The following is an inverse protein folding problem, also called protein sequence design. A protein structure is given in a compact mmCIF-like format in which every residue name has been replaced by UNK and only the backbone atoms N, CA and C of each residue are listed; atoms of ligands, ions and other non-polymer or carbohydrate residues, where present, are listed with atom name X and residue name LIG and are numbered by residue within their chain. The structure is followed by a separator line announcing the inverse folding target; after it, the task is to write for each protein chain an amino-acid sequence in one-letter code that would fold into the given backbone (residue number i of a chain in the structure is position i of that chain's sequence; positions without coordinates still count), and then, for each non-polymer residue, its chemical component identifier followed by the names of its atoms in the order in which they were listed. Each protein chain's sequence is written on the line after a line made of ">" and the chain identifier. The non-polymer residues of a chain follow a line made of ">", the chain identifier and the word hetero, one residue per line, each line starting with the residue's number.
data_IF_943995904788
#
_entry.id   IF_943995904788
#
_cell.length_a   1.000
_cell.length_b   1.000
_cell.length_c   1.000
_cell.angle_alpha   90.00
_cell.angle_beta   90.00
_cell.angle_gamma   90.00
#
_symmetry.space_group_name_H-M   'P 1'
#
loop_
_entity.id
_entity.type
_entity.pdbx_description
1 polymer ?
#
# COMPACT_ATOMS: atom_id res chain seq x y z
N UNK A 1 -9.74 -13.26 -2.27
CA UNK A 1 -10.00 -11.94 -2.23
C UNK A 1 -9.81 -11.28 -0.89
N UNK A 2 -9.32 -10.11 -0.79
CA UNK A 2 -9.33 -9.55 0.40
C UNK A 2 -9.00 -8.33 0.06
N UNK A 3 -9.32 -7.40 1.61
CA UNK A 3 -9.21 -5.87 0.74
C UNK A 3 -8.44 -5.37 2.49
N UNK A 4 -7.56 -4.52 1.82
CA UNK A 4 -6.16 -3.82 2.28
C UNK A 4 -6.56 -2.62 2.51
N UNK A 5 -5.84 -1.91 3.55
CA UNK A 5 -5.83 -0.59 3.68
C UNK A 5 -4.32 -0.01 3.69
N UNK A 6 -3.34 0.46 3.12
CA UNK A 6 -2.40 1.19 3.16
C UNK A 6 -1.92 2.54 3.26
N UNK A 7 -1.26 2.66 4.63
CA UNK A 7 -1.20 4.22 5.37
C UNK A 7 0.13 4.73 4.26
N UNK A 8 -0.40 5.68 4.06
CA UNK A 8 0.57 6.95 3.29
C UNK A 8 1.54 7.72 3.98
N UNK A 9 1.09 8.29 5.06
CA UNK A 9 2.49 9.39 5.88
C UNK A 9 3.09 8.48 6.49
N UNK A 10 4.06 9.15 5.85
CA UNK A 10 5.80 8.99 6.35
C UNK A 10 6.43 9.93 7.45
N UNK A 11 6.83 9.15 8.14
CA UNK A 11 7.83 10.41 9.02
C UNK A 11 8.68 11.27 8.37
N UNK A 12 8.01 12.80 7.90
CA UNK A 12 9.03 13.69 7.27
C UNK A 12 8.07 14.26 6.16
N UNK A 13 9.39 15.62 5.81
CA UNK A 13 8.13 16.54 5.26
C UNK A 13 7.51 16.18 3.88
N UNK A 14 7.51 14.82 3.17
CA UNK A 14 7.25 14.32 2.11
C UNK A 14 5.48 13.64 2.45
N UNK A 15 5.04 14.15 2.87
CA UNK A 15 3.64 13.75 3.20
C UNK A 15 2.48 13.21 2.44
N UNK A 16 2.77 14.53 1.61
CA UNK A 16 2.06 14.20 0.23
C UNK A 16 2.09 13.40 -0.76
N UNK A 17 3.42 13.57 -1.10
CA UNK A 17 3.81 13.12 -2.36
C UNK A 17 3.76 11.12 -2.30
N UNK A 18 3.61 10.90 -1.12
CA UNK A 18 3.85 9.04 -0.98
C UNK A 18 2.50 8.39 -2.26
N UNK A 19 1.39 8.80 -1.66
CA UNK A 19 0.34 8.35 -2.70
C UNK A 19 0.37 8.59 -4.00
N UNK A 20 0.65 9.89 -4.28
CA UNK A 20 1.09 10.15 -5.53
C UNK A 20 2.10 9.83 -6.09
N UNK A 21 2.59 9.59 -5.25
CA UNK A 21 4.76 8.34 -6.17
C UNK A 21 3.78 7.18 -6.28
N UNK A 22 2.91 7.00 -5.11
CA UNK A 22 2.57 5.14 -5.51
C UNK A 22 1.78 4.77 -6.86
N UNK A 23 1.06 6.00 -6.55
CA UNK A 23 -0.09 5.90 -7.53
C UNK A 23 0.57 6.40 -8.89
N UNK A 24 1.21 7.01 -9.53
CA UNK A 24 2.20 6.86 -10.96
C UNK A 24 3.19 6.08 -11.14
N UNK A 25 3.63 5.95 -10.11
CA UNK A 25 4.92 3.95 -10.47
C UNK A 25 3.77 3.17 -10.11
N UNK A 26 2.52 2.70 -10.05
CA UNK A 26 1.37 1.59 -10.17
C UNK A 26 1.71 0.92 -8.97
N UNK A 27 2.33 0.91 -7.73
CA UNK A 27 2.94 0.35 -6.68
C UNK A 27 2.15 0.52 -5.60
N UNK A 28 2.43 -0.13 -4.53
CA UNK A 28 2.17 -0.03 -2.88
C UNK A 28 3.52 -0.33 -2.14
N UNK A 29 3.71 0.04 -1.26
CA UNK A 29 5.06 0.26 -0.69
C UNK A 29 5.04 0.87 0.81
N UNK A 30 6.19 0.61 1.15
CA UNK A 30 6.12 0.85 2.82
C UNK A 30 7.90 0.80 2.97
N UNK A 31 8.49 1.66 3.81
CA UNK A 31 9.30 1.72 4.55
C UNK A 31 10.26 0.55 5.03
N UNK A 32 11.26 0.61 6.12
CA UNK A 32 11.97 -0.02 6.50
C UNK A 32 12.84 -0.95 5.34
N UNK A 33 13.54 0.53 4.97
CA UNK A 33 15.10 0.30 4.45
C UNK A 33 15.78 -0.37 5.00
N UNK A 34 16.80 -1.14 4.50
CA UNK A 34 18.61 -1.59 4.83
C UNK A 34 19.70 -0.56 4.66
N UNK A 35 20.39 -0.41 5.69
CA UNK A 35 21.87 0.35 5.44
C UNK A 35 21.94 0.38 4.04
N UNK A 36 22.17 1.73 3.35
CA UNK A 36 22.56 1.74 2.15
C UNK A 36 23.58 1.20 1.30
N UNK A 37 24.67 0.66 2.11
CA UNK A 37 25.65 -0.24 1.45
C UNK A 37 24.97 -1.70 1.07
N UNK A 38 23.92 -2.36 2.04
CA UNK A 38 23.25 -3.25 1.81
C UNK A 38 22.53 -3.18 0.74
N UNK A 39 21.83 -2.15 0.76
CA UNK A 39 20.35 -1.87 -0.13
C UNK A 39 20.75 -2.05 -2.11
N UNK A 40 21.91 -2.13 -2.57
CA UNK A 40 22.16 -2.50 -3.79
C UNK A 40 22.54 -3.73 -3.87
N UNK A 41 22.40 -4.37 -2.62
CA UNK A 41 22.97 -6.37 -2.72
C UNK A 41 21.41 -7.27 -2.87
N UNK A 42 20.15 -6.01 -2.79
CA UNK A 42 19.16 -7.30 -2.56
C UNK A 42 18.58 -6.88 -3.24
N UNK A 43 18.35 -8.42 -3.85
CA UNK A 43 17.61 -8.32 -5.11
C UNK A 43 16.49 -9.45 -4.88
N UNK A 44 15.64 -10.15 -4.02
CA UNK A 44 14.99 -11.16 -3.52
C UNK A 44 14.39 -10.77 -2.15
N UNK A 45 13.06 -11.00 -1.93
CA UNK A 45 12.67 -11.21 0.25
C UNK A 45 13.88 -11.98 0.66
N UNK A 46 14.18 -12.87 -0.18
CA UNK A 46 14.90 -13.57 1.00
C UNK A 46 16.33 -12.97 1.59
N UNK A 47 17.23 -11.83 0.56
CA UNK A 47 18.09 -11.69 1.01
C UNK A 47 17.66 -10.27 1.72
N UNK A 48 16.31 -9.84 1.60
CA UNK A 48 15.87 -8.64 2.51
C UNK A 48 15.98 -8.94 4.00
N UNK A 49 15.22 -10.06 3.78
CA UNK A 49 14.83 -10.98 5.74
C UNK A 49 16.09 -11.03 6.03
N UNK A 50 17.35 -11.58 5.75
CA UNK A 50 18.33 -11.87 6.13
C UNK A 50 18.93 -10.74 6.56
N UNK A 51 18.93 -9.36 6.05
CA UNK A 51 19.36 -8.17 6.31
C UNK A 51 18.68 -7.78 7.50
N UNK A 52 16.98 -7.93 7.15
CA UNK A 52 16.16 -7.33 8.29
C UNK A 52 16.16 -7.70 9.36
N UNK A 53 16.60 -9.22 9.55
CA UNK A 53 16.91 -9.63 10.76
C UNK A 53 18.45 -9.06 11.79
N UNK A 54 19.15 -8.51 10.37
CA UNK A 54 20.63 -8.42 11.27
C UNK A 54 20.53 -6.72 11.79
N UNK A 55 19.60 -5.98 11.11
CA UNK A 55 19.25 -4.36 11.02
C UNK A 55 18.15 -3.99 12.23
N UNK A 56 17.14 -5.17 11.90
CA UNK A 56 16.06 -4.18 13.40
C UNK A 56 16.07 -5.67 14.30
N UNK A 57 16.08 -4.78 15.33
CA UNK A 57 15.84 -5.96 17.12
C UNK A 57 14.79 -6.74 17.03
N UNK A 58 13.96 -6.42 16.52
CA UNK A 58 12.26 -7.22 16.16
C UNK A 58 12.01 -7.89 15.42
N UNK A 59 13.31 -8.62 14.37
CA UNK A 59 13.07 -9.20 13.37
C UNK A 59 12.70 -8.56 12.08
N UNK A 60 11.77 -8.97 11.24
CA UNK A 60 11.47 -8.54 9.92
C UNK A 60 10.12 -7.78 10.43
N UNK A 61 9.93 -6.82 9.78
CA UNK A 61 8.94 -5.86 9.58
C UNK A 61 8.03 -6.75 9.35
N UNK A 62 6.97 -6.28 9.99
CA UNK A 62 5.54 -6.99 10.04
C UNK A 62 4.95 -6.97 8.54
N UNK A 63 4.80 -5.15 8.11
CA UNK A 63 4.23 -4.89 6.85
C UNK A 63 5.55 -5.45 5.33
N UNK A 64 6.48 -5.19 5.82
CA UNK A 64 7.09 -5.83 4.82
C UNK A 64 6.79 -7.40 4.34
N UNK A 65 6.53 -8.09 5.56
CA UNK A 65 5.58 -9.79 5.17
C UNK A 65 4.61 -9.45 4.92
N UNK A 66 3.86 -8.62 4.77
CA UNK A 66 2.39 -8.82 4.84
C UNK A 66 1.79 -8.20 2.63
N UNK A 67 3.27 -7.72 2.44
CA UNK A 67 3.45 -6.80 1.04
C UNK A 67 3.97 -8.10 0.56
N UNK A 68 4.71 -9.05 0.76
CA UNK A 68 5.80 -10.02 0.33
C UNK A 68 4.35 -11.33 0.03
N UNK A 69 3.76 -11.76 1.52
CA UNK A 69 3.22 -12.97 2.06
C UNK A 69 1.61 -13.06 1.93
N UNK A 70 1.08 -11.82 2.24
CA UNK A 70 0.04 -11.94 2.45
C UNK A 70 -0.98 -10.89 1.25
N UNK A 71 -0.44 -10.22 0.93
CA UNK A 71 -0.85 -9.37 -0.44
C UNK A 71 -1.09 -10.35 -1.42
N UNK A 72 -2.13 -10.72 -2.02
CA UNK A 72 -2.46 -11.68 -3.59
C UNK A 72 -3.03 -10.82 -4.76
N UNK A 73 -2.59 -11.25 -5.77
CA UNK A 73 -3.22 -11.44 -7.29
C UNK A 73 -4.70 -11.05 -6.77
N UNK A 74 -5.17 -10.26 -7.25
CA UNK A 74 -6.95 -10.03 -7.25
C UNK A 74 -7.10 -9.52 -5.57
N UNK A 75 -6.92 -8.78 -5.05
CA UNK A 75 -6.88 -8.07 -3.67
C UNK A 75 -7.04 -6.81 -4.34
N UNK A 76 -7.01 -6.06 -3.17
CA UNK A 76 -7.77 -4.29 -3.39
C UNK A 76 -7.05 -4.14 -2.25
N UNK A 77 -6.31 -2.79 -2.36
CA UNK A 77 -5.53 -1.79 -1.34
C UNK A 77 -6.17 -0.39 -1.80
N UNK A 78 -6.62 0.19 -0.27
CA UNK A 78 -6.99 1.75 -0.41
C UNK A 78 -6.32 2.48 0.11
N UNK A 79 -5.70 3.65 -0.51
CA UNK A 79 -5.25 4.90 0.06
C UNK A 79 -5.92 5.69 0.25
N UNK A 80 -5.50 6.90 1.04
CA UNK A 80 -6.14 8.27 1.09
C UNK A 80 -4.65 9.06 0.96
N UNK A 81 -5.32 9.76 0.26
CA UNK A 81 -4.48 11.48 -0.05
C UNK A 81 -5.39 12.71 0.04
N UNK A 82 -5.01 13.70 0.68
CA UNK A 82 -5.99 15.33 0.20
C UNK A 82 -7.13 15.03 0.00
N UNK A 83 -8.12 14.11 1.36
CA UNK A 83 -9.57 14.37 0.92
C UNK A 83 -9.98 13.19 -0.16
N UNK A 84 -8.79 12.40 -1.00
CA UNK A 84 -9.58 11.39 -1.92
C UNK A 84 -8.31 10.41 -1.17
N UNK A 85 -9.74 9.55 -1.69
CA UNK A 85 -9.21 7.64 -1.67
C UNK A 85 -9.46 7.53 -2.99
N UNK A 86 -8.58 6.36 -3.48
CA UNK A 86 -8.11 5.31 -3.83
C UNK A 86 -7.92 3.98 -4.21
N UNK A 87 -8.26 3.40 -4.95
CA UNK A 87 -8.87 1.81 -5.06
C UNK A 87 -7.46 1.10 -5.79
N UNK A 88 -6.46 0.31 -5.49
CA UNK A 88 -6.13 -0.53 -6.34
C UNK A 88 -6.04 -1.75 -5.98
N UNK A 89 -6.28 -2.25 -7.68
CA UNK A 89 -6.33 -3.63 -7.97
C UNK A 89 -4.60 -4.39 -8.18
N UNK A 90 -4.65 -5.48 -7.44
CA UNK A 90 -3.62 -6.30 -7.80
C UNK A 90 -3.50 -7.00 -8.31
N UNK A 91 -2.96 -6.73 -9.46
CA UNK A 91 -2.56 -7.49 -11.06
C UNK A 91 -2.10 -8.93 -10.74
N UNK A 92 -2.23 -10.12 -12.09
CA UNK A 92 -0.99 -10.93 -11.32
C UNK A 92 0.05 -10.91 -11.34
N UNK A 93 0.33 -10.24 -12.20
CA UNK A 93 1.92 -9.66 -12.87
C UNK A 93 2.19 -9.50 -11.32
N UNK A 94 1.50 -8.76 -10.10
CA UNK A 94 2.17 -8.17 -9.41
C UNK A 94 3.88 -8.79 -8.37
N UNK A 95 4.73 -8.73 -7.95
CA UNK A 95 5.65 -9.48 -7.34
C UNK A 95 6.29 -8.26 -5.92
N UNK A 96 6.67 -9.21 -5.16
CA UNK A 96 7.67 -8.09 -4.08
C UNK A 96 8.77 -7.51 -4.91
N UNK A 97 9.32 -6.51 -4.81
CA UNK A 97 10.62 -5.51 -5.50
C UNK A 97 11.15 -4.97 -4.00
N UNK A 98 12.57 -4.63 -3.77
CA UNK A 98 13.38 -3.80 -2.98
C UNK A 98 13.22 -2.79 -3.60
N UNK A 99 12.94 -1.87 -2.89
CA UNK A 99 12.41 -0.29 -4.33
C UNK A 99 14.07 1.01 -3.51
N UNK A 100 14.60 1.02 -4.32
CA UNK A 100 16.11 2.29 -3.97
C UNK A 100 15.78 3.21 -4.87
N UNK A 101 14.80 3.69 -5.56
CA UNK A 101 14.33 4.84 -6.42
C UNK A 101 13.87 5.98 -5.37
N UNK A 102 13.47 5.89 -4.27
CA UNK A 102 12.36 6.63 -3.47
C UNK A 102 12.80 6.49 -2.17
N UNK A 103 14.33 7.06 -1.79
CA UNK A 103 14.68 6.96 -0.48
C UNK A 103 13.97 8.14 0.28
N UNK A 104 13.78 9.22 -0.09
CA UNK A 104 13.70 10.41 0.42
C UNK A 104 11.83 10.45 0.79
N UNK A 105 11.44 9.30 0.28
CA UNK A 105 10.00 9.00 0.61
C UNK A 105 9.94 7.74 1.50
N UNK A 106 10.78 7.36 1.93
CA UNK A 106 10.93 5.97 2.75
C UNK A 106 10.00 5.08 2.11
N UNK A 107 10.24 4.86 0.87
CA UNK A 107 9.44 3.45 0.14
C UNK A 107 10.71 2.42 -0.20
N UNK A 108 10.65 0.73 0.06
CA UNK A 108 11.55 0.59 0.06
C UNK A 108 11.08 -1.10 -0.16
N UNK A 109 10.27 -1.76 0.60
CA UNK A 109 9.22 -2.28 0.01
C UNK A 109 8.09 -2.10 -0.49
N UNK A 110 8.02 -3.13 -1.56
CA UNK A 110 7.00 -2.81 -2.88
C UNK A 110 6.39 -3.82 -3.75
N UNK A 111 5.45 -3.96 -3.88
CA UNK A 111 4.76 -5.11 -4.42
C UNK A 111 4.30 -4.02 -6.01
N UNK A 112 4.80 -4.54 -7.07
CA UNK A 112 4.31 -3.97 -8.69
C UNK A 112 2.87 -4.47 -8.98
N UNK A 113 2.70 -3.63 -10.14
CA UNK A 113 1.65 -3.90 -10.81
C UNK A 113 0.31 -3.63 -10.23
N UNK A 114 0.40 -2.63 -10.08
CA UNK A 114 -0.83 -2.00 -9.14
C UNK A 114 -1.93 -1.16 -10.16
N UNK A 115 -3.40 -1.65 -9.97
CA UNK A 115 -3.55 -0.82 -10.99
C UNK A 115 -4.65 -0.03 -10.05
N UNK A 116 -4.27 1.57 -10.20
CA UNK A 116 -5.51 2.61 -9.47
C UNK A 116 -6.64 3.60 -10.05
N UNK A 117 -6.98 3.32 -9.37
CA UNK A 117 -8.81 4.40 -9.66
C UNK A 117 -9.23 5.19 -8.62
N UNK A 118 -9.91 6.54 -8.66
CA UNK A 118 -9.86 7.00 -7.68
C UNK A 118 -11.34 6.77 -7.50
N UNK A 119 -11.34 5.98 -5.86
CA UNK A 119 -12.85 5.75 -5.77
C UNK A 119 -14.13 6.35 -6.18
N UNK A 120 -13.92 7.63 -5.75
CA UNK A 120 -14.83 8.79 -6.16
C UNK A 120 -15.60 8.67 -7.54
N UNK A 121 -14.47 9.35 -8.43
CA UNK A 121 -14.62 8.90 -10.12
C UNK A 121 -15.28 7.48 -10.26
N UNK A 122 -14.83 6.81 -9.93
CA UNK A 122 -15.38 5.44 -10.14
C UNK A 122 -17.13 5.56 -9.92
N UNK A 123 -17.08 5.85 -8.57
CA UNK A 123 -19.03 5.81 -8.36
C UNK A 123 -19.28 6.69 -8.27
N UNK A 124 -18.93 7.94 -9.02
CA UNK A 124 -19.37 8.79 -9.93
C UNK A 124 -20.08 8.07 -11.03
N UNK A 125 -19.59 7.74 -11.70
CA UNK A 125 -19.79 6.86 -12.99
C UNK A 125 -21.14 5.90 -12.58
N UNK A 126 -21.23 5.12 -12.05
CA UNK A 126 -22.55 4.95 -10.77
C UNK A 126 -23.64 5.32 -10.25
N UNK A 127 -23.20 6.36 -10.00
CA UNK A 127 -24.26 7.19 -8.98
C UNK A 127 -24.22 7.16 -7.57
N UNK A 128 -23.34 6.29 -7.39
CA UNK A 128 -22.96 5.79 -5.76
C UNK A 128 -22.08 6.51 -5.19
N UNK A 129 -20.80 6.96 -5.60
CA UNK A 129 -19.99 7.90 -4.86
C UNK A 129 -20.08 9.12 -5.06
N UNK A 130 -20.23 10.17 -4.53
CA UNK A 130 -20.01 11.46 -5.48
C UNK A 130 -18.87 12.29 -5.04
N UNK A 131 -18.34 12.07 -3.50
CA UNK A 131 -17.27 12.86 -2.96
C UNK A 131 -16.72 11.57 -1.67
N UNK A 132 -16.21 12.07 -0.90
CA UNK A 132 -15.46 11.67 -0.07
C UNK A 132 -16.33 10.81 1.19
N UNK A 133 -17.57 11.89 1.21
CA UNK A 133 -18.63 11.22 2.47
C UNK A 133 -19.36 10.34 2.19
N UNK A 134 -19.27 9.35 0.89
CA UNK A 134 -19.44 8.33 0.02
C UNK A 134 -19.01 7.21 0.46
N UNK A 135 -17.47 7.27 0.72
CA UNK A 135 -16.66 6.25 0.93
C UNK A 135 -17.06 5.48 2.45
N UNK A 136 -17.29 4.14 1.74
CA UNK A 136 -17.39 3.29 3.66
C UNK A 136 -16.94 3.63 4.64
N UNK A 137 -17.70 4.13 5.56
CA UNK A 137 -16.92 4.15 7.62
C UNK A 137 -16.36 3.35 7.27
N UNK A 138 -16.46 2.13 7.76
CA UNK A 138 -15.16 1.15 7.53
C UNK A 138 -13.74 1.12 7.32
N UNK A 139 -14.20 1.99 5.84
CA UNK A 139 -12.74 2.75 4.82
C UNK A 139 -11.91 3.82 6.06
N UNK A 140 -13.09 4.80 6.09
CA UNK A 140 -12.55 6.29 6.35
C UNK A 140 -12.23 6.18 7.77
N UNK A 141 -12.43 5.01 8.89
CA UNK A 141 -12.58 4.92 10.11
C UNK A 141 -10.90 4.01 10.16
N UNK A 142 -10.49 3.16 9.21
CA UNK A 142 -9.47 2.40 9.18
C UNK A 142 -8.36 3.04 8.93
N UNK A 143 -8.31 4.50 8.36
CA UNK A 143 -6.91 5.32 7.99
C UNK A 143 -7.33 6.68 9.61
N UNK A 144 -8.02 6.24 10.66
CA UNK A 144 -7.74 7.43 11.58
C UNK A 144 -6.70 6.93 12.63
N UNK A 145 -6.62 5.35 12.91
CA UNK A 145 -5.30 4.92 13.64
C UNK A 145 -5.02 3.13 12.87
N UNK A 146 -4.01 2.92 13.14
CA UNK A 146 -3.52 1.64 13.24
C UNK A 146 -2.33 1.29 12.39
N UNK A 147 -1.78 0.11 11.86
CA UNK A 147 -0.60 -0.05 11.02
C UNK A 147 -0.61 0.58 9.88
N UNK A 148 0.63 0.14 9.52
CA UNK A 148 1.08 0.65 7.94
C UNK A 148 0.16 0.07 6.73
N UNK A 149 -0.01 -1.40 7.11
CA UNK A 149 -1.01 -1.84 6.26
C UNK A 149 -1.64 -2.57 7.23
N UNK A 150 -3.12 -2.92 6.82
CA UNK A 150 -4.02 -2.95 8.01
C UNK A 150 -5.36 -4.26 6.47
N UNK A 151 -5.52 -5.63 6.91
CA UNK A 151 -6.86 -6.03 6.51
C UNK A 151 -7.92 -5.74 6.99
N UNK A 152 -9.08 -5.39 6.11
CA UNK A 152 -10.20 -4.53 6.47
C UNK A 152 -11.01 -5.31 6.33
N UNK A 153 -11.41 -6.45 7.63
CA UNK A 153 -12.36 -7.51 7.84
C UNK A 153 -14.14 -6.93 8.14
N UNK A 154 -14.42 -6.42 7.07
CA UNK A 154 -15.79 -5.85 6.96
C UNK A 154 -16.79 -6.00 6.34
N UNK A 155 -17.79 -6.50 6.37
CA UNK A 155 -19.20 -6.97 5.48
C UNK A 155 -19.03 -5.15 4.77
N UNK A 156 -19.80 -6.11 3.44
CA UNK A 156 -19.82 -5.13 2.33
C UNK A 156 -18.84 -4.31 2.02
N UNK A 157 -17.19 -4.30 2.33
CA UNK A 157 -16.30 -3.69 1.44
C UNK A 157 -16.06 -4.31 0.35
N UNK A 158 -16.01 -5.57 0.47
CA UNK A 158 -15.27 -5.94 -0.93
C UNK A 158 -16.39 -6.09 -2.13
N UNK A 159 -17.75 -5.38 -1.98
CA UNK A 159 -18.99 -5.31 -3.09
C UNK A 159 -18.22 -3.60 -3.33
N UNK A 160 -17.70 -3.70 -2.16
CA UNK A 160 -17.22 -1.45 -3.20
C UNK A 160 -16.15 -1.23 -3.81
N UNK A 161 -14.87 -2.62 -3.52
CA UNK A 161 -13.96 -2.88 -4.36
C UNK A 161 -14.03 -3.67 -5.63
N UNK A 162 -15.14 -4.30 -5.73
CA UNK A 162 -15.18 -5.16 -6.96
C UNK A 162 -15.77 -4.20 -7.97
N UNK A 163 -16.48 -3.31 -7.79
CA UNK A 163 -16.83 -2.18 -8.51
C UNK A 163 -15.42 -2.01 -9.87
N UNK A 164 -14.07 -2.11 -9.48
CA UNK A 164 -13.38 -1.57 -10.09
C UNK A 164 -12.42 -2.48 -11.46
#
# INVERSE_FOLDING_TARGET
>A
MTVWRLQTVTKGNGKHHVADYLIREKIIGCGWGINEQKNKKIKNFLEYEKAAKLEYSKGIPAAALTLNKKILAGDYVWIHSEGVYYIGKVEEESKWVYWTDADELDIHNVRTHITWYPACSLHNSLKKMADESDVPGAITTSFIRGRTIQKINKEGIQEYSDWV
#
